data_IF_348999073507
#
_entry.id   IF_348999073507
#
_cell.length_a   1.000
_cell.length_b   1.000
_cell.length_c   1.000
_cell.angle_alpha   90.00
_cell.angle_beta   90.00
_cell.angle_gamma   90.00
#
_symmetry.space_group_name_H-M   'P 1'
#
loop_
_entity.id
_entity.type
_entity.pdbx_description
1 polymer ?
#
# COMPACT_ATOMS: atom_id res chain seq x y z
N UNK A 1 -44.85 34.31 -19.97
CA UNK A 1 -44.01 33.13 -20.33
C UNK A 1 -42.34 33.07 -19.96
N UNK A 2 -42.70 32.40 -18.57
CA UNK A 2 -41.32 32.37 -17.72
C UNK A 2 -40.48 31.20 -17.16
N UNK A 3 -39.77 29.94 -18.50
CA UNK A 3 -39.44 28.42 -18.52
C UNK A 3 -38.68 28.75 -17.22
N UNK A 4 -38.99 28.31 -15.94
CA UNK A 4 -37.91 27.63 -14.61
C UNK A 4 -37.19 26.59 -15.06
N UNK A 5 -35.79 26.63 -15.92
CA UNK A 5 -35.11 25.57 -16.00
C UNK A 5 -34.47 25.16 -14.58
N UNK A 6 -34.98 24.25 -14.06
CA UNK A 6 -34.47 23.65 -12.55
C UNK A 6 -33.12 22.67 -13.12
N UNK A 7 -32.03 23.28 -12.78
CA UNK A 7 -31.01 22.69 -13.07
C UNK A 7 -30.43 21.55 -12.07
N UNK A 8 -30.78 20.26 -11.92
CA UNK A 8 -31.07 18.83 -11.07
C UNK A 8 -29.08 19.01 -10.93
N UNK A 9 -28.52 19.58 -9.97
CA UNK A 9 -26.84 19.21 -9.62
C UNK A 9 -26.80 17.43 -9.36
N UNK A 10 -27.05 16.58 -10.33
CA UNK A 10 -26.38 14.95 -9.63
C UNK A 10 -25.00 15.52 -9.08
N UNK A 11 -25.38 15.18 -7.69
CA UNK A 11 -23.85 14.98 -6.86
C UNK A 11 -23.77 13.35 -7.40
N UNK A 12 -22.79 13.42 -8.08
CA UNK A 12 -22.11 11.77 -8.24
C UNK A 12 -21.76 11.38 -6.70
N UNK A 13 -22.01 10.58 -6.10
CA UNK A 13 -21.20 10.18 -4.97
C UNK A 13 -19.97 9.22 -5.61
N UNK A 14 -18.89 9.21 -5.14
CA UNK A 14 -18.30 8.12 -5.64
C UNK A 14 -18.57 7.34 -4.61
N UNK A 15 -18.93 6.23 -4.81
CA UNK A 15 -19.23 4.83 -4.30
C UNK A 15 -17.94 4.10 -4.63
N UNK A 16 -17.03 3.62 -3.98
CA UNK A 16 -15.75 2.60 -4.35
C UNK A 16 -16.40 1.79 -3.80
N UNK A 17 -17.02 0.90 -4.93
CA UNK A 17 -18.17 -0.46 -4.88
C UNK A 17 -17.16 -1.64 -4.07
N UNK A 18 -15.85 -1.68 -3.64
CA UNK A 18 -15.38 -2.53 -2.65
C UNK A 18 -14.42 -2.13 -1.85
N UNK A 19 -14.87 -2.76 -0.52
CA UNK A 19 -13.64 -1.77 0.78
C UNK A 19 -12.60 -2.33 0.64
N UNK A 20 -11.52 -0.91 0.25
CA UNK A 20 -9.72 -1.41 0.83
C UNK A 20 -9.77 -2.41 1.71
N UNK A 21 -9.31 -3.70 1.50
CA UNK A 21 -8.84 -4.13 2.64
C UNK A 21 -7.55 -4.08 2.80
N UNK A 22 -7.01 -3.86 4.24
CA UNK A 22 -5.73 -3.57 4.52
C UNK A 22 -5.15 -4.52 5.77
N UNK A 23 -3.85 -5.14 5.44
CA UNK A 23 -3.24 -5.90 5.95
C UNK A 23 -2.35 -5.63 6.66
N UNK A 24 -2.05 -5.45 7.99
CA UNK A 24 -0.58 -5.06 8.30
C UNK A 24 0.25 -6.30 8.27
N UNK A 25 1.62 -6.68 7.86
CA UNK A 25 2.09 -7.41 7.67
C UNK A 25 3.41 -7.17 8.91
N UNK A 26 4.22 -5.99 9.07
CA UNK A 26 5.14 -5.93 9.67
C UNK A 26 5.45 -4.51 10.02
N UNK A 27 5.92 -4.06 11.04
CA UNK A 27 6.63 -3.01 12.13
C UNK A 27 7.90 -2.90 12.25
N UNK A 28 8.30 -1.34 12.20
CA UNK A 28 9.68 -1.30 12.40
C UNK A 28 9.94 -0.35 13.42
N UNK A 29 10.83 -0.14 14.08
CA UNK A 29 10.34 1.00 15.18
C UNK A 29 11.71 1.77 14.99
N UNK A 30 11.98 3.07 14.61
CA UNK A 30 12.98 3.89 14.56
C UNK A 30 13.77 4.55 15.77
N UNK A 31 14.87 4.48 15.92
CA UNK A 31 15.53 5.16 17.36
C UNK A 31 14.78 6.23 18.30
N UNK A 32 14.50 6.96 16.96
CA UNK A 32 13.38 8.67 17.64
C UNK A 32 11.93 8.02 17.87
N UNK A 33 11.64 6.90 17.59
CA UNK A 33 10.00 6.59 18.38
C UNK A 33 9.32 6.02 17.20
N UNK A 34 9.89 6.84 15.47
CA UNK A 34 8.58 6.70 14.73
C UNK A 34 8.66 5.19 13.77
N UNK A 35 7.22 4.85 13.78
CA UNK A 35 6.93 3.72 13.59
C UNK A 35 6.82 3.49 11.91
N UNK A 36 7.50 2.83 11.38
CA UNK A 36 6.97 2.36 9.94
C UNK A 36 6.29 1.24 9.68
N UNK A 37 5.45 1.26 9.38
CA UNK A 37 4.09 -0.37 8.86
C UNK A 37 4.44 -0.77 7.56
N UNK A 38 4.41 -1.48 7.12
CA UNK A 38 4.07 -2.29 6.09
C UNK A 38 2.86 -2.90 6.17
N UNK A 39 2.35 -2.69 4.62
CA UNK A 39 0.72 -3.09 4.56
C UNK A 39 0.95 -4.17 3.02
N UNK A 40 0.05 -5.08 3.21
CA UNK A 40 -0.55 -5.51 1.94
C UNK A 40 -2.19 -5.00 1.86
N UNK A 41 -2.21 -4.51 0.94
CA UNK A 41 -3.19 -3.58 0.25
C UNK A 41 -4.27 -4.47 -0.75
N UNK A 42 -5.43 -4.97 -0.63
CA UNK A 42 -6.46 -5.76 -1.77
C UNK A 42 -6.64 -4.28 -2.60
N UNK A 43 -6.47 -4.03 -3.96
CA UNK A 43 -7.51 -2.91 -4.44
C UNK A 43 -8.63 -3.49 -4.83
N UNK A 44 -9.12 -4.89 -5.03
CA UNK A 44 -10.34 -5.69 -5.56
C UNK A 44 -9.89 -5.73 -6.96
N UNK A 45 -11.18 -6.60 -7.71
CA UNK A 45 -10.94 -7.15 -9.28
C UNK A 45 -9.88 -6.50 -10.50
N UNK A 46 -10.00 -5.62 -10.54
CA UNK A 46 -9.57 -4.74 -11.45
C UNK A 46 -8.24 -4.07 -11.40
N UNK A 47 -7.53 -4.32 -9.97
CA UNK A 47 -6.49 -3.52 -9.68
C UNK A 47 -5.72 -4.40 -8.82
N UNK A 48 -4.25 -4.60 -9.37
CA UNK A 48 -3.52 -5.75 -8.37
C UNK A 48 -3.23 -5.05 -7.17
N UNK A 49 -3.76 -6.01 -6.05
CA UNK A 49 -3.10 -6.25 -4.74
C UNK A 49 -1.25 -5.67 -4.35
N UNK A 50 -1.37 -5.03 -3.63
CA UNK A 50 0.07 -3.99 -3.60
C UNK A 50 0.79 -4.32 -1.93
N UNK A 51 1.96 -4.05 -1.96
CA UNK A 51 2.46 -3.76 -0.74
C UNK A 51 3.06 -2.00 -0.55
N UNK A 52 2.68 -1.56 0.63
CA UNK A 52 2.88 -0.30 0.85
C UNK A 52 3.63 -0.14 1.96
N UNK A 53 4.49 0.62 2.12
CA UNK A 53 5.07 1.04 3.14
C UNK A 53 4.54 2.33 3.82
N UNK A 54 4.86 2.75 5.24
CA UNK A 54 4.08 3.80 5.44
C UNK A 54 4.62 4.29 6.97
N UNK A 55 4.31 5.22 7.25
CA UNK A 55 4.66 6.15 8.55
C UNK A 55 3.24 6.00 9.80
N UNK A 56 3.57 5.29 10.76
CA UNK A 56 2.41 4.58 11.73
C UNK A 56 1.00 5.75 11.38
N UNK A 57 1.39 6.83 11.33
CA UNK A 57 0.55 8.13 11.73
C UNK A 57 0.44 8.77 10.59
N UNK A 58 0.34 8.18 9.31
CA UNK A 58 0.33 9.24 8.16
C UNK A 58 -0.56 7.86 6.79
N UNK A 59 -1.72 8.41 6.61
CA UNK A 59 -2.67 7.36 5.62
C UNK A 59 -1.75 7.34 4.06
N UNK A 60 -0.42 8.42 3.57
CA UNK A 60 0.11 8.40 2.38
C UNK A 60 1.21 7.46 2.41
N UNK A 61 1.16 6.28 1.73
CA UNK A 61 2.49 5.65 1.78
C UNK A 61 4.33 6.60 1.20
N UNK A 62 4.64 6.05 1.70
CA UNK A 62 6.25 6.20 1.55
C UNK A 62 6.68 5.90 -0.44
N UNK A 63 6.17 4.30 0.16
CA UNK A 63 6.45 3.35 -1.29
C UNK A 63 5.37 2.66 -1.42
N UNK A 64 4.87 2.24 -2.67
CA UNK A 64 3.93 1.62 -3.13
C UNK A 64 5.39 0.21 -3.92
N UNK A 65 4.61 -1.10 -4.34
CA UNK A 65 4.89 -1.99 -4.58
C UNK A 65 4.03 -2.50 -5.27
N UNK A 66 3.86 -2.34 -6.40
CA UNK A 66 2.62 -2.93 -7.25
C UNK A 66 2.91 -4.30 -7.80
N UNK A 67 4.01 -4.86 -8.15
CA UNK A 67 3.95 -6.49 -8.47
C UNK A 67 4.47 -7.15 -7.34
N UNK A 68 3.87 -7.15 -6.18
CA UNK A 68 4.41 -7.53 -5.01
C UNK A 68 3.12 -7.82 -4.21
N UNK A 69 3.17 -8.90 -3.39
CA UNK A 69 1.95 -9.22 -2.96
C UNK A 69 2.24 -10.08 -1.58
N UNK A 70 3.65 -10.57 -1.72
CA UNK A 70 4.26 -11.02 -0.19
C UNK A 70 5.26 -10.53 0.74
N UNK A 71 5.45 -10.19 1.91
CA UNK A 71 6.71 -9.76 2.47
C UNK A 71 6.98 -10.82 3.43
N UNK A 72 8.72 -11.57 2.55
CA UNK A 72 9.25 -11.99 3.49
C UNK A 72 9.49 -12.11 4.92
N UNK A 73 10.41 -10.15 4.67
CA UNK A 73 11.23 -9.48 5.45
C UNK A 73 11.09 -8.76 5.92
N UNK A 74 10.84 -7.57 6.80
CA UNK A 74 11.62 -6.49 6.78
C UNK A 74 12.33 -6.35 8.21
N UNK A 75 13.43 -5.37 7.74
CA UNK A 75 14.58 -4.36 8.77
C UNK A 75 14.46 -3.48 8.62
N UNK A 76 14.52 -2.31 9.50
CA UNK A 76 15.73 -1.41 9.44
C UNK A 76 16.95 -1.53 9.19
N UNK A 77 17.88 -0.74 8.81
CA UNK A 77 19.29 -1.15 8.59
C UNK A 77 19.71 -0.08 9.33
N UNK A 78 19.35 1.66 9.35
CA UNK A 78 19.03 2.34 10.24
C UNK A 78 18.19 3.02 10.12
N UNK A 79 18.05 4.38 11.13
CA UNK A 79 16.62 4.96 11.32
C UNK A 79 16.41 5.35 9.57
N UNK A 80 16.85 5.48 8.55
CA UNK A 80 16.76 6.12 7.15
C UNK A 80 16.45 5.34 6.06
N UNK A 81 16.96 3.85 6.35
CA UNK A 81 16.80 2.82 5.26
C UNK A 81 16.37 1.45 5.96
N UNK A 82 14.66 0.81 5.44
CA UNK A 82 14.41 0.09 5.41
C UNK A 82 14.40 -1.01 4.50
N UNK A 83 15.41 -2.10 4.67
CA UNK A 83 15.37 -3.78 3.81
C UNK A 83 13.79 -4.12 3.57
N UNK A 84 13.77 -4.65 2.98
CA UNK A 84 12.25 -5.49 2.61
C UNK A 84 13.22 -6.42 1.75
N UNK A 85 12.05 -8.23 1.54
CA UNK A 85 12.47 -9.49 0.75
C UNK A 85 11.36 -9.25 0.91
N UNK A 86 10.84 -8.77 -1.09
CA UNK A 86 9.68 -9.01 -0.95
C UNK A 86 9.23 -10.09 -2.15
N UNK A 87 8.47 -10.78 -2.17
CA UNK A 87 7.89 -11.84 -3.58
C UNK A 87 6.56 -11.61 -3.99
N UNK A 88 6.75 -12.23 -5.51
CA UNK A 88 5.13 -11.98 -6.39
C UNK A 88 4.92 -13.26 -6.17
N UNK A 89 3.62 -13.84 -5.07
CA UNK A 89 3.45 -15.33 -5.16
C UNK A 89 2.28 -15.61 -6.25
N UNK A 90 1.82 -14.40 -7.30
CA UNK A 90 0.62 -14.78 -8.60
C UNK A 90 1.26 -16.01 -10.07
N UNK A 91 2.30 -16.20 -9.61
CA UNK A 91 2.58 -17.35 -10.69
C UNK A 91 3.49 -18.51 -9.93
N UNK A 92 2.89 -19.54 -9.94
CA UNK A 92 3.29 -21.11 -9.43
C UNK A 92 4.64 -21.43 -10.00
N UNK A 93 5.71 -20.49 -10.14
CA UNK A 93 7.39 -21.21 -10.55
C UNK A 93 8.01 -21.29 -8.90
N UNK A 94 8.39 -22.34 -8.54
CA UNK A 94 9.16 -22.74 -7.85
C UNK A 94 10.53 -22.38 -7.88
N UNK A 95 10.36 -21.43 -9.21
CA UNK A 95 11.91 -20.88 -9.14
C UNK A 95 11.79 -19.10 -8.82
N UNK A 96 11.00 -18.72 -8.31
CA UNK A 96 10.76 -17.61 -8.45
C UNK A 96 11.24 -16.91 -7.01
N UNK A 97 12.49 -16.10 -7.14
CA UNK A 97 13.15 -15.46 -6.60
C UNK A 97 12.90 -13.90 -5.90
N UNK A 98 13.04 -14.04 -4.32
CA UNK A 98 12.72 -13.33 -3.68
C UNK A 98 13.56 -11.95 -4.06
N UNK A 99 12.90 -10.97 -4.14
CA UNK A 99 14.06 -9.27 -4.74
C UNK A 99 14.27 -8.96 -3.25
N UNK A 100 15.47 -8.09 -2.95
CA UNK A 100 15.91 -7.46 -1.81
C UNK A 100 15.41 -6.03 -2.39
N UNK A 101 14.96 -5.29 -1.66
CA UNK A 101 14.76 -3.71 -1.77
C UNK A 101 14.99 -2.87 -0.75
N UNK A 102 15.61 -1.70 -0.97
CA UNK A 102 16.33 -0.88 0.04
C UNK A 102 14.77 0.58 -0.09
N UNK A 103 14.26 1.01 0.88
CA UNK A 103 13.23 1.74 0.87
C UNK A 103 14.29 3.32 1.78
N UNK A 104 14.25 4.53 1.00
CA UNK A 104 14.58 5.56 2.12
C UNK A 104 13.30 5.64 2.79
N UNK A 105 13.29 6.35 4.69
CA UNK A 105 12.00 5.94 5.05
C UNK A 105 12.31 7.69 6.03
N UNK A 106 13.32 8.28 5.34
CA UNK A 106 13.74 9.31 6.11
C UNK A 106 12.37 10.68 6.54
#
# INVERSE_FOLDING_TARGET
MLKLFSIFTLSITSCTLFPKEETLLAKCKKSNGEVIKIYFVSLGATTNDVIQVRRANESTPIKVFENYNYLTSAKLLNDTSLQLILTDTAYHDSNRKSDTVIVNVK
#
